data_IF_439104804017
#
_entry.id   IF_439104804017
#
_cell.length_a   1.000
_cell.length_b   1.000
_cell.length_c   1.000
_cell.angle_alpha   90.00
_cell.angle_beta   90.00
_cell.angle_gamma   90.00
#
_symmetry.space_group_name_H-M   'P 1'
#
loop_
_entity.id
_entity.type
_entity.pdbx_description
1 polymer ?
#
# COMPACT_ATOMS: atom_id res chain seq x y z
N UNK A 1 20.05 -29.87 18.61
CA UNK A 1 18.88 -29.51 19.00
C UNK A 1 18.29 -28.63 19.50
N UNK A 2 18.76 -27.51 19.02
CA UNK A 2 18.42 -26.03 19.69
C UNK A 2 17.09 -25.95 19.09
N UNK A 3 15.86 -25.92 19.76
CA UNK A 3 15.02 -25.16 19.09
C UNK A 3 14.88 -23.85 20.13
N UNK A 4 14.93 -23.21 19.12
CA UNK A 4 14.70 -21.59 19.38
C UNK A 4 13.44 -21.66 19.83
N UNK A 5 12.96 -21.64 21.04
CA UNK A 5 11.69 -21.63 21.37
C UNK A 5 11.12 -20.46 20.30
N UNK A 6 10.43 -20.17 19.38
CA UNK A 6 9.72 -19.17 18.72
C UNK A 6 9.17 -18.22 19.47
N UNK A 7 10.12 -16.56 19.93
CA UNK A 7 9.47 -15.73 20.10
C UNK A 7 8.19 -15.35 19.47
N UNK A 8 7.29 -15.39 20.79
CA UNK A 8 5.62 -14.99 19.84
C UNK A 8 6.11 -13.21 19.79
N UNK A 9 6.30 -13.31 18.59
CA UNK A 9 6.22 -11.61 17.96
C UNK A 9 4.72 -11.43 18.39
N UNK A 10 4.08 -10.11 18.61
CA UNK A 10 3.04 -10.22 18.55
C UNK A 10 2.49 -9.76 17.36
N UNK A 11 1.80 -10.34 16.48
CA UNK A 11 1.25 -9.95 15.26
C UNK A 11 1.37 -8.08 14.41
N UNK A 12 0.84 -7.36 15.75
CA UNK A 12 1.02 -6.07 15.65
C UNK A 12 1.80 -5.38 16.65
N UNK A 13 2.95 -4.85 15.77
CA UNK A 13 4.33 -4.06 16.43
C UNK A 13 3.75 -2.74 16.86
N UNK A 14 2.79 -2.20 16.58
CA UNK A 14 2.06 -1.13 16.46
C UNK A 14 1.32 -0.70 17.73
N UNK A 15 1.25 -1.96 18.60
CA UNK A 15 0.74 -1.62 20.07
C UNK A 15 1.17 -0.37 20.85
N UNK A 16 -0.08 0.39 20.76
CA UNK A 16 0.65 1.58 21.82
C UNK A 16 0.89 1.64 23.34
N UNK A 17 1.78 2.20 23.57
CA UNK A 17 1.94 1.98 25.40
C UNK A 17 0.98 2.20 26.48
N UNK A 18 0.82 1.61 27.30
CA UNK A 18 0.45 1.12 28.08
C UNK A 18 0.53 2.15 29.40
N UNK A 19 -0.47 3.02 30.05
CA UNK A 19 0.58 4.07 31.02
C UNK A 19 -0.09 3.65 32.08
N UNK A 20 -1.57 3.56 32.28
CA UNK A 20 -2.32 3.79 33.73
C UNK A 20 -3.34 2.38 33.48
N UNK A 21 -2.77 1.55 34.59
CA UNK A 21 -3.98 -0.05 34.86
C UNK A 21 -4.39 -0.82 33.11
N UNK A 22 -3.55 -0.36 32.51
CA UNK A 22 -4.03 -1.19 31.19
C UNK A 22 -4.04 -0.20 30.04
N UNK A 23 -4.79 0.81 30.46
CA UNK A 23 -5.21 1.90 29.31
C UNK A 23 -4.27 2.59 28.53
N UNK A 24 -4.40 2.95 27.47
CA UNK A 24 -3.43 3.94 26.41
C UNK A 24 -3.41 5.34 26.90
N UNK A 25 -2.56 6.02 27.09
CA UNK A 25 -2.51 7.57 26.82
C UNK A 25 -3.61 8.36 26.18
N UNK A 26 -3.83 7.73 25.38
CA UNK A 26 -5.42 8.29 24.16
C UNK A 26 -6.73 7.73 24.97
N UNK A 27 -6.69 6.78 25.78
CA UNK A 27 -7.68 6.13 26.26
C UNK A 27 -8.16 6.64 27.49
N UNK A 28 -7.16 7.22 28.44
CA UNK A 28 -7.16 7.74 29.50
C UNK A 28 -7.94 9.53 29.13
N UNK A 29 -6.85 10.05 27.89
CA UNK A 29 -7.26 11.63 27.58
C UNK A 29 -8.99 11.51 27.24
N UNK A 30 -9.31 10.18 26.38
CA UNK A 30 -10.79 10.07 25.82
C UNK A 30 -12.00 10.11 27.24
N UNK A 31 -11.41 9.43 28.28
CA UNK A 31 -11.84 9.10 29.25
C UNK A 31 -12.04 9.93 29.95
N UNK A 32 -10.99 10.60 30.37
CA UNK A 32 -10.56 12.20 31.64
C UNK A 32 -11.18 13.09 31.22
N UNK A 33 -11.05 13.22 29.59
CA UNK A 33 -12.21 14.57 29.33
C UNK A 33 -13.58 14.33 28.88
N UNK A 34 -14.19 13.33 28.92
CA UNK A 34 -15.80 12.96 29.10
C UNK A 34 -16.30 13.44 30.11
N UNK A 35 -15.06 12.51 31.39
CA UNK A 35 -15.76 12.61 32.84
C UNK A 35 -15.73 14.25 33.26
N UNK A 36 -14.32 15.11 32.56
CA UNK A 36 -14.37 16.62 33.13
C UNK A 36 -15.66 17.17 32.51
N UNK A 37 -15.78 16.92 31.42
CA UNK A 37 -17.23 17.84 30.18
C UNK A 37 -18.24 17.18 31.10
N UNK A 38 -18.45 16.32 31.73
CA UNK A 38 -19.40 16.07 32.37
C UNK A 38 -19.76 16.52 33.74
N UNK A 39 -19.04 16.70 34.93
CA UNK A 39 -18.22 17.36 36.18
C UNK A 39 -18.38 19.12 36.05
N UNK A 40 -17.81 19.66 35.01
CA UNK A 40 -18.29 21.15 34.10
C UNK A 40 -19.64 21.21 34.31
N UNK A 41 -19.92 20.48 33.69
CA UNK A 41 -21.52 20.38 33.30
C UNK A 41 -22.32 20.27 34.48
N UNK A 42 -22.15 19.46 35.49
CA UNK A 42 -22.56 19.26 36.79
C UNK A 42 -22.61 20.64 37.43
N UNK A 43 -21.28 21.13 37.37
CA UNK A 43 -21.01 22.41 38.33
C UNK A 43 -21.93 23.55 38.09
N UNK A 44 -22.13 23.91 36.41
CA UNK A 44 -22.73 24.97 36.41
C UNK A 44 -24.22 24.37 36.09
N UNK A 45 -24.97 23.74 35.78
CA UNK A 45 -26.37 23.00 35.74
C UNK A 45 -26.76 22.47 37.12
N UNK A 46 -25.82 21.57 37.86
CA UNK A 46 -26.26 20.96 38.84
C UNK A 46 -27.61 21.57 39.79
N UNK A 47 -27.24 22.84 40.30
CA UNK A 47 -28.22 23.97 41.14
C UNK A 47 -29.66 23.95 40.79
N UNK A 48 -29.78 23.82 39.34
CA UNK A 48 -30.69 24.38 38.95
C UNK A 48 -31.66 23.02 38.00
N UNK A 49 -31.04 21.87 37.64
CA UNK A 49 -31.45 20.52 37.12
C UNK A 49 -31.51 19.47 38.74
N UNK A 50 -32.70 18.71 38.44
CA UNK A 50 -32.77 17.48 39.56
C UNK A 50 -31.76 16.62 39.21
N UNK A 51 -31.43 15.76 40.06
CA UNK A 51 -29.96 15.08 39.85
C UNK A 51 -30.48 13.67 39.10
N UNK A 52 -32.08 12.91 38.82
CA UNK A 52 -31.91 12.36 37.96
C UNK A 52 -32.32 12.69 36.47
N UNK A 53 -32.36 14.08 35.89
CA UNK A 53 -33.15 14.43 34.66
C UNK A 53 -31.00 14.84 34.36
N UNK A 54 -30.37 15.11 34.66
CA UNK A 54 -28.36 15.13 34.55
C UNK A 54 -28.17 14.57 34.48
N UNK A 55 -28.24 13.06 35.39
CA UNK A 55 -27.91 11.46 35.21
C UNK A 55 -28.34 11.12 33.96
N UNK A 56 -29.54 11.34 33.67
CA UNK A 56 -30.21 10.84 31.79
C UNK A 56 -29.85 11.49 30.99
N UNK A 57 -29.45 12.48 30.94
CA UNK A 57 -28.25 13.37 29.92
C UNK A 57 -26.93 13.02 29.69
N UNK A 58 -26.50 12.95 31.18
CA UNK A 58 -24.93 12.43 31.44
C UNK A 58 -24.65 10.95 30.65
N UNK A 59 -25.92 9.93 31.04
CA UNK A 59 -25.55 8.65 30.59
C UNK A 59 -24.77 8.65 29.28
N UNK A 60 -25.56 8.84 28.05
CA UNK A 60 -25.58 9.06 26.46
C UNK A 60 -23.49 9.70 26.28
N UNK A 61 -23.11 10.24 27.19
CA UNK A 61 -21.97 10.98 26.67
C UNK A 61 -21.24 9.95 27.52
N UNK A 62 -21.46 9.46 28.73
CA UNK A 62 -20.34 8.95 29.56
C UNK A 62 -20.13 7.10 28.44
N UNK A 63 -21.73 6.60 27.89
CA UNK A 63 -21.06 5.70 26.97
C UNK A 63 -20.48 6.00 25.69
N UNK A 64 -20.69 6.85 24.97
CA UNK A 64 -20.12 7.55 23.79
C UNK A 64 -18.49 7.47 24.26
N UNK A 65 -18.28 8.30 25.40
CA UNK A 65 -16.73 8.43 25.59
C UNK A 65 -16.26 6.88 26.05
N UNK A 66 -16.75 6.22 26.55
CA UNK A 66 -16.21 4.51 26.67
C UNK A 66 -16.04 3.88 25.23
N UNK A 67 -17.34 4.21 24.75
CA UNK A 67 -17.57 3.25 23.21
C UNK A 67 -16.16 3.84 21.99
N UNK A 68 -15.80 5.28 22.42
CA UNK A 68 -14.89 6.06 21.94
C UNK A 68 -13.53 5.09 22.15
N UNK A 69 -13.11 5.37 23.40
CA UNK A 69 -12.13 4.90 23.92
C UNK A 69 -11.76 3.23 23.74
N UNK A 70 -12.91 2.57 23.97
CA UNK A 70 -12.78 1.07 24.00
C UNK A 70 -12.99 0.20 22.47
N UNK A 71 -13.74 1.14 21.50
CA UNK A 71 -14.35 0.40 20.26
C UNK A 71 -13.11 0.70 19.37
N UNK A 72 -13.44 -0.42 18.59
CA UNK A 72 -12.62 -0.91 17.81
C UNK A 72 -13.44 -1.20 16.30
N UNK A 73 -13.14 -1.02 15.43
CA UNK A 73 -13.48 -1.04 13.66
C UNK A 73 -12.57 -1.93 12.94
N UNK A 74 -12.23 -3.19 12.14
CA UNK A 74 -11.42 -3.27 11.39
C UNK A 74 -9.92 -2.92 11.68
N UNK A 75 -9.97 -3.19 13.43
CA UNK A 75 -8.51 -3.11 13.73
C UNK A 75 -7.75 -1.06 13.88
N UNK A 76 -9.01 -0.13 13.81
CA UNK A 76 -9.05 0.81 13.99
C UNK A 76 -9.90 1.25 14.94
N UNK A 77 -9.20 2.63 15.68
CA UNK A 77 -10.40 2.72 18.27
C UNK A 77 -11.15 3.84 16.72
N UNK A 78 -12.59 3.40 17.98
CA UNK A 78 -13.51 4.27 17.12
C UNK A 78 -13.73 5.74 17.10
N UNK A 79 -12.41 6.47 17.48
CA UNK A 79 -12.52 7.83 17.73
C UNK A 79 -12.04 8.33 16.49
N UNK A 80 -11.10 7.66 15.95
CA UNK A 80 -10.10 7.62 14.84
C UNK A 80 -11.16 7.30 13.50
N UNK A 81 -11.80 6.17 13.70
CA UNK A 81 -12.90 6.44 12.55
C UNK A 81 -14.31 6.94 12.56
N UNK A 82 -14.53 7.99 13.42
CA UNK A 82 -15.71 8.82 13.39
C UNK A 82 -15.32 9.61 13.41
N UNK A 83 -14.02 10.69 13.28
CA UNK A 83 -12.91 11.30 13.18
C UNK A 83 -12.63 11.61 11.30
N UNK A 84 -12.37 10.23 10.96
CA UNK A 84 -12.02 10.42 9.32
C UNK A 84 -13.59 10.32 8.84
N UNK A 85 -14.79 9.62 9.35
CA UNK A 85 -15.65 9.49 8.99
C UNK A 85 -16.42 11.03 8.71
N UNK A 86 -16.39 12.09 9.83
CA UNK A 86 -16.45 13.35 9.92
C UNK A 86 -15.65 14.21 8.77
N UNK A 87 -14.45 13.85 8.51
CA UNK A 87 -13.71 14.31 7.90
C UNK A 87 -14.13 14.25 6.10
N UNK A 88 -14.47 12.97 6.14
CA UNK A 88 -14.94 12.53 5.09
C UNK A 88 -16.45 13.22 4.58
N UNK A 89 -17.01 13.23 5.34
CA UNK A 89 -18.40 13.66 5.24
C UNK A 89 -18.43 15.11 5.04
N UNK A 90 -17.35 15.72 5.27
CA UNK A 90 -17.22 17.32 5.13
C UNK A 90 -16.04 17.64 3.79
N UNK A 91 -15.72 16.37 3.80
CA UNK A 91 -14.95 16.92 1.98
C UNK A 91 -15.53 16.73 0.97
N UNK A 92 -15.30 16.90 0.01
CA UNK A 92 -15.86 17.34 -1.46
C UNK A 92 -15.71 15.98 -1.88
N UNK A 93 -16.84 15.48 -2.62
CA UNK A 93 -17.14 14.08 -3.17
C UNK A 93 -16.39 14.15 -4.97
N UNK A 94 -16.87 15.45 -5.20
CA UNK A 94 -16.47 15.47 -6.42
C UNK A 94 -14.83 15.93 -6.81
N UNK A 95 -14.19 14.85 -7.26
CA UNK A 95 -12.96 15.18 -7.40
C UNK A 95 -12.53 15.13 -8.82
N UNK A 96 -11.35 15.94 -9.30
CA UNK A 96 -10.68 15.93 -10.56
C UNK A 96 -9.09 15.85 -10.41
N UNK A 97 -8.63 14.74 -11.80
CA UNK A 97 -7.05 14.98 -11.63
C UNK A 97 -6.75 15.86 -12.29
N UNK A 98 -6.63 17.24 -11.56
CA UNK A 98 -6.12 18.55 -12.17
C UNK A 98 -4.53 18.61 -11.42
N UNK A 99 -3.38 18.59 -12.11
CA UNK A 99 -1.82 18.97 -11.97
C UNK A 99 -2.30 20.38 -11.34
N UNK A 100 -2.77 21.26 -11.52
CA UNK A 100 -2.78 22.83 -11.14
C UNK A 100 -4.24 23.24 -10.26
N UNK A 101 -4.00 23.96 -9.95
CA UNK A 101 -5.12 25.01 -9.58
C UNK A 101 -6.19 24.79 -10.40
N UNK A 102 -7.45 24.13 -9.74
CA UNK A 102 -8.73 24.51 -11.05
C UNK A 102 -9.21 26.00 -10.83
N UNK A 103 -9.52 26.50 -12.31
CA UNK A 103 -9.46 27.55 -12.93
C UNK A 103 -11.19 28.11 -12.27
N UNK A 104 -11.02 29.54 -11.91
CA UNK A 104 -11.99 30.24 -11.40
C UNK A 104 -12.81 30.13 -13.03
N UNK A 105 -14.22 29.79 -12.51
CA UNK A 105 -15.46 29.85 -13.56
C UNK A 105 -15.22 31.43 -14.67
N UNK A 106 -15.35 31.20 -15.83
CA UNK A 106 -15.22 32.31 -16.88
C UNK A 106 -16.78 33.27 -16.27
N UNK A 107 -16.54 34.77 -16.35
CA UNK A 107 -17.54 35.38 -15.87
C UNK A 107 -18.50 35.82 -16.78
N UNK A 108 -18.92 35.00 -18.02
CA UNK A 108 -20.11 34.56 -18.50
C UNK A 108 -21.32 33.23 -18.94
N UNK A 109 -20.34 32.36 -17.22
CA UNK A 109 -21.18 31.57 -17.34
C UNK A 109 -21.99 31.71 -15.85
N UNK A 110 -23.28 32.30 -16.11
CA UNK A 110 -24.74 32.07 -15.26
C UNK A 110 -24.99 30.87 -14.29
N UNK A 111 -24.68 29.64 -14.35
CA UNK A 111 -25.50 28.85 -14.47
C UNK A 111 -25.15 28.54 -12.61
N UNK A 112 -26.68 27.79 -12.27
CA UNK A 112 -26.75 28.29 -10.94
C UNK A 112 -25.47 27.26 -10.24
N UNK A 113 -24.85 27.96 -9.16
CA UNK A 113 -23.42 27.15 -8.62
C UNK A 113 -23.42 26.17 -7.99
N UNK A 114 -23.05 25.01 -8.81
CA UNK A 114 -23.21 23.63 -8.31
C UNK A 114 -21.62 23.64 -7.14
N UNK A 115 -21.53 22.64 -6.41
CA UNK A 115 -20.10 22.87 -5.37
C UNK A 115 -18.85 22.92 -6.35
N UNK A 116 -18.13 23.19 -6.97
CA UNK A 116 -16.88 23.35 -6.85
C UNK A 116 -16.17 21.87 -7.07
N UNK A 117 -15.94 20.98 -7.90
CA UNK A 117 -14.77 19.97 -7.89
C UNK A 117 -13.51 19.86 -6.80
N UNK A 118 -12.99 19.22 -6.24
CA UNK A 118 -11.62 19.55 -5.53
C UNK A 118 -10.52 18.66 -6.05
N UNK A 119 -9.61 19.16 -6.23
CA UNK A 119 -8.38 18.36 -6.67
C UNK A 119 -8.32 17.20 -6.18
N UNK A 120 -7.97 16.15 -6.98
CA UNK A 120 -7.50 14.74 -6.34
C UNK A 120 -6.32 14.97 -6.19
N UNK A 121 -5.46 14.64 -4.69
CA UNK A 121 -4.62 14.57 -4.10
C UNK A 121 -4.15 13.13 -4.10
N UNK A 122 -3.38 12.60 -5.16
CA UNK A 122 -2.72 11.24 -5.23
C UNK A 122 -1.41 11.43 -4.18
N UNK A 123 -1.29 9.99 -3.39
CA UNK A 123 -0.12 9.85 -2.70
C UNK A 123 0.86 10.05 -3.65
N UNK A 124 0.96 9.52 -4.53
CA UNK A 124 1.98 9.83 -6.08
C UNK A 124 1.60 10.65 -6.71
N UNK A 125 3.01 12.00 -7.20
CA UNK A 125 2.52 12.61 -7.83
C UNK A 125 2.81 12.01 -9.48
N UNK A 126 3.59 11.05 -9.86
CA UNK A 126 4.13 10.48 -10.70
C UNK A 126 5.32 9.64 -10.66
N UNK A 127 5.55 8.94 -11.40
CA UNK A 127 7.02 7.53 -12.04
C UNK A 127 7.17 8.38 -13.08
N UNK A 128 9.01 8.70 -12.53
CA UNK A 128 9.97 9.21 -13.35
C UNK A 128 10.73 8.04 -14.29
N UNK A 129 11.57 8.39 -14.75
CA UNK A 129 11.98 7.53 -16.14
C UNK A 129 13.28 6.39 -15.69
N UNK A 130 13.49 6.32 -14.37
CA UNK A 130 14.33 5.74 -13.56
C UNK A 130 13.30 4.49 -12.92
N UNK A 131 12.54 4.87 -13.27
CA UNK A 131 11.51 4.05 -12.28
C UNK A 131 11.00 4.27 -10.58
N UNK A 132 11.51 5.50 -10.31
CA UNK A 132 11.10 6.21 -8.63
C UNK A 132 10.11 6.79 -9.06
N UNK A 133 9.30 6.62 -7.99
CA UNK A 133 8.09 7.38 -7.40
C UNK A 133 8.00 8.38 -6.53
N UNK A 134 7.58 9.59 -6.93
CA UNK A 134 7.48 11.04 -6.82
C UNK A 134 5.99 10.75 -5.74
N UNK A 135 6.90 11.17 -4.21
CA UNK A 135 5.77 11.01 -3.35
C UNK A 135 5.55 12.80 -2.94
N UNK A 136 6.06 13.39 -3.87
CA UNK A 136 6.21 14.59 -3.48
C UNK A 136 7.05 15.41 -2.10
N UNK A 137 6.09 16.01 -1.04
CA UNK A 137 6.78 16.51 0.44
C UNK A 137 7.51 15.09 1.07
N UNK A 138 6.44 14.06 0.27
CA UNK A 138 7.13 12.78 1.27
C UNK A 138 8.57 12.24 1.21
N UNK A 139 9.07 12.81 -0.19
CA UNK A 139 10.20 12.33 -0.50
C UNK A 139 10.09 11.47 -1.59
N UNK A 140 11.00 10.27 -2.37
CA UNK A 140 10.82 9.36 -3.26
C UNK A 140 10.95 8.48 -2.95
N UNK A 141 10.57 7.17 -3.44
CA UNK A 141 10.52 5.36 -3.43
C UNK A 141 10.78 4.86 -4.81
N UNK A 142 11.98 3.89 -4.27
CA UNK A 142 11.87 3.04 -5.32
C UNK A 142 11.68 1.53 -4.90
N UNK A 143 11.34 0.66 -5.69
CA UNK A 143 10.64 -0.58 -6.18
C UNK A 143 11.39 -1.13 -6.75
N UNK A 144 11.41 -2.68 -5.85
CA UNK A 144 11.78 -3.70 -6.43
C UNK A 144 11.06 -5.01 -6.34
N UNK A 145 10.98 -5.75 -7.25
CA UNK A 145 10.44 -7.16 -6.83
C UNK A 145 11.28 -8.46 -6.76
N UNK A 146 11.50 -8.95 -5.63
CA UNK A 146 12.21 -9.65 -4.68
C UNK A 146 11.27 -11.39 -5.02
N UNK A 147 12.35 -12.38 -5.74
CA UNK A 147 11.76 -13.80 -5.71
C UNK A 147 11.96 -14.39 -4.50
N UNK A 148 11.56 -15.58 -4.10
CA UNK A 148 11.10 -16.18 -3.02
C UNK A 148 12.16 -17.38 -2.95
N UNK A 149 12.72 -18.04 -1.92
CA UNK A 149 13.46 -19.56 -1.79
C UNK A 149 12.31 -20.33 -0.93
N UNK A 150 12.68 -21.52 -1.30
CA UNK A 150 11.59 -22.74 -0.93
C UNK A 150 12.24 -23.02 0.85
N UNK A 151 12.67 -22.16 1.70
CA UNK A 151 13.22 -22.22 2.83
C UNK A 151 12.99 -23.65 4.06
N UNK A 152 11.75 -24.07 4.08
CA UNK A 152 11.27 -25.22 4.64
C UNK A 152 11.96 -26.42 4.01
N UNK A 153 12.28 -26.45 2.84
CA UNK A 153 12.93 -27.48 1.82
C UNK A 153 14.33 -27.43 2.18
N UNK A 154 15.47 -26.64 2.88
CA UNK A 154 16.53 -26.33 3.08
C UNK A 154 16.96 -27.01 3.98
N UNK A 155 18.26 -27.51 4.44
CA UNK A 155 19.01 -27.98 5.31
C UNK A 155 19.13 -27.76 6.75
N UNK A 156 19.06 -27.43 7.88
CA UNK A 156 18.76 -26.89 9.16
C UNK A 156 19.93 -25.53 9.06
N UNK A 157 21.40 -26.33 8.64
CA UNK A 157 22.50 -25.50 8.60
C UNK A 157 22.37 -24.72 7.05
N UNK A 158 21.53 -24.72 6.22
CA UNK A 158 21.08 -24.03 4.90
C UNK A 158 20.36 -22.73 5.46
N UNK A 159 19.54 -22.98 6.67
CA UNK A 159 18.48 -22.71 6.94
C UNK A 159 18.65 -21.11 8.10
N UNK A 160 19.97 -21.42 8.77
CA UNK A 160 20.77 -20.77 9.83
C UNK A 160 21.45 -19.90 9.24
N UNK A 161 22.27 -20.16 7.53
CA UNK A 161 22.61 -19.45 6.66
C UNK A 161 21.83 -18.37 6.18
N UNK A 162 20.68 -18.57 5.89
CA UNK A 162 19.79 -17.83 5.20
C UNK A 162 18.87 -16.67 6.23
N UNK A 163 18.99 -17.34 7.42
CA UNK A 163 18.26 -16.33 8.62
C UNK A 163 19.27 -15.14 8.91
N UNK A 164 20.77 -15.88 8.87
CA UNK A 164 21.74 -15.25 9.35
C UNK A 164 21.97 -14.18 8.21
N UNK A 165 21.91 -14.54 6.90
CA UNK A 165 21.85 -13.55 5.58
C UNK A 165 20.92 -12.68 5.91
N UNK A 166 19.66 -12.88 6.30
CA UNK A 166 18.47 -11.81 6.02
C UNK A 166 18.63 -10.82 7.56
N UNK A 167 19.38 -11.44 8.70
CA UNK A 167 19.60 -10.76 9.55
C UNK A 167 20.51 -9.33 9.56
N UNK A 168 21.79 -10.02 8.88
CA UNK A 168 22.47 -9.12 8.61
C UNK A 168 22.16 -7.57 7.77
N UNK A 169 21.10 -8.09 6.36
CA UNK A 169 21.02 -7.32 5.66
C UNK A 169 19.86 -6.13 7.06
N UNK A 170 19.15 -6.66 7.54
CA UNK A 170 18.37 -6.03 8.47
C UNK A 170 19.22 -4.92 9.10
N UNK A 171 19.87 -5.57 9.78
CA UNK A 171 20.99 -4.73 10.40
C UNK A 171 22.04 -3.80 9.59
N UNK A 172 22.02 -3.89 8.50
CA UNK A 172 22.22 -2.83 7.43
C UNK A 172 21.97 -1.65 6.92
N UNK A 173 20.33 -1.66 7.25
CA UNK A 173 19.07 -1.02 6.69
C UNK A 173 19.75 0.89 7.42
N UNK A 174 19.94 1.67 6.74
CA UNK A 174 20.34 2.96 7.03
C UNK A 174 18.73 3.84 7.29
N UNK A 175 17.87 3.39 6.83
CA UNK A 175 16.84 3.82 6.79
C UNK A 175 15.11 3.12 6.39
N UNK A 176 14.42 3.92 6.55
CA UNK A 176 13.02 3.02 6.25
C UNK A 176 13.12 1.96 4.98
N UNK A 177 12.49 0.87 4.77
CA UNK A 177 12.31 -0.13 4.10
C UNK A 177 10.76 -1.08 4.41
N UNK A 178 10.27 -0.92 3.52
CA UNK A 178 9.18 -1.88 3.78
C UNK A 178 9.10 -2.96 2.34
N UNK A 179 8.54 -4.28 3.51
CA UNK A 179 8.34 -5.49 2.38
C UNK A 179 6.85 -5.59 2.09
N UNK A 180 6.30 -5.26 1.15
CA UNK A 180 5.07 -5.57 0.41
C UNK A 180 4.50 -6.83 -0.04
N UNK A 181 4.03 -8.36 0.57
CA UNK A 181 3.74 -9.65 0.50
C UNK A 181 1.99 -9.11 -0.71
N UNK A 182 1.59 -9.43 -1.56
CA UNK A 182 0.83 -9.20 -2.43
C UNK A 182 0.45 -10.57 -3.29
N UNK A 183 -1.12 -10.87 -2.85
CA UNK A 183 -1.62 -11.78 -4.08
C UNK A 183 -1.91 -11.20 -5.07
N UNK A 184 -1.64 -11.51 -6.68
CA UNK A 184 -1.81 -10.71 -8.03
C UNK A 184 -1.85 -11.90 -8.79
N UNK A 185 -2.85 -11.77 -9.56
CA UNK A 185 -3.09 -11.93 -10.92
C UNK A 185 -2.08 -12.87 -11.33
N UNK A 186 -1.82 -14.48 -12.13
CA UNK A 186 -0.74 -14.65 -13.09
C UNK A 186 -1.32 -14.53 -14.36
N UNK A 187 -0.55 -13.74 -15.04
CA UNK A 187 -1.08 -13.42 -16.18
C UNK A 187 0.07 -14.75 -17.15
N UNK A 188 -0.34 -15.13 -18.51
CA UNK A 188 -0.09 -16.78 -18.91
C UNK A 188 0.26 -16.58 -20.72
N UNK A 189 -0.64 -14.74 -20.62
CA UNK A 189 -0.77 -14.76 -21.80
C UNK A 189 0.43 -14.68 -23.13
N UNK A 190 1.87 -13.71 -21.81
CA UNK A 190 3.00 -14.21 -22.80
C UNK A 190 3.25 -15.44 -23.09
N UNK A 191 3.69 -16.29 -21.72
CA UNK A 191 3.96 -17.68 -21.81
C UNK A 191 3.41 -18.30 -22.86
N UNK A 192 1.95 -18.23 -23.23
CA UNK A 192 0.89 -18.87 -24.21
C UNK A 192 1.59 -18.37 -25.43
N UNK A 193 1.63 -17.00 -25.88
CA UNK A 193 2.43 -16.97 -26.84
C UNK A 193 3.75 -16.97 -27.54
N UNK A 194 4.80 -16.84 -26.78
CA UNK A 194 6.12 -17.69 -26.86
C UNK A 194 6.16 -19.18 -26.84
N UNK A 195 5.30 -19.58 -26.32
CA UNK A 195 4.80 -21.16 -26.82
C UNK A 195 4.57 -21.28 -28.30
N UNK A 196 3.52 -20.61 -28.75
CA UNK A 196 2.59 -20.39 -29.80
C UNK A 196 3.96 -20.25 -31.09
N UNK A 197 4.28 -18.89 -30.50
CA UNK A 197 5.81 -17.98 -31.76
C UNK A 197 6.62 -19.42 -32.07
N UNK A 198 7.18 -19.76 -30.69
CA UNK A 198 8.29 -20.69 -30.85
C UNK A 198 8.00 -22.38 -31.37
N UNK A 199 6.62 -22.45 -31.33
CA UNK A 199 6.69 -23.82 -31.98
C UNK A 199 6.32 -23.79 -33.24
N UNK A 200 6.65 -22.60 -34.07
CA UNK A 200 6.85 -23.02 -35.38
C UNK A 200 8.58 -22.88 -36.07
N UNK A 201 9.19 -22.63 -35.12
CA UNK A 201 10.30 -23.07 -35.24
C UNK A 201 10.76 -24.21 -35.13
N UNK A 202 10.24 -25.18 -34.05
CA UNK A 202 10.85 -26.75 -33.75
C UNK A 202 10.76 -27.52 -35.23
N UNK A 203 12.10 -28.43 -35.29
CA UNK A 203 12.12 -29.42 -36.13
C UNK A 203 11.55 -30.76 -36.47
N UNK A 204 10.63 -30.64 -35.25
CA UNK A 204 10.07 -32.19 -35.40
C UNK A 204 8.31 -31.52 -35.11
N UNK A 205 7.45 -32.40 -35.59
CA UNK A 205 5.60 -32.05 -35.94
C UNK A 205 5.14 -32.80 -34.80
N UNK A 206 6.03 -33.44 -33.80
CA UNK A 206 5.65 -34.12 -32.56
C UNK A 206 5.44 -33.05 -31.66
N UNK A 207 6.75 -31.92 -31.60
CA UNK A 207 7.47 -31.28 -30.36
C UNK A 207 6.54 -30.22 -30.80
N UNK A 208 6.20 -29.43 -32.52
CA UNK A 208 5.08 -29.02 -32.56
C UNK A 208 3.74 -28.64 -32.44
N UNK A 209 2.91 -30.02 -32.20
CA UNK A 209 2.15 -30.71 -31.55
C UNK A 209 1.63 -30.38 -30.18
N UNK A 210 2.58 -30.76 -29.34
CA UNK A 210 3.09 -31.04 -27.89
C UNK A 210 3.12 -29.63 -27.55
N UNK A 211 3.78 -28.27 -28.22
CA UNK A 211 3.79 -26.84 -27.92
C UNK A 211 2.33 -26.58 -28.30
N UNK A 212 1.70 -26.43 -29.31
CA UNK A 212 0.02 -26.46 -29.19
C UNK A 212 -0.75 -26.70 -28.00
N UNK A 213 -0.53 -28.17 -27.83
CA UNK A 213 -1.22 -28.50 -26.48
C UNK A 213 -1.33 -28.40 -25.42
N UNK A 214 0.57 -27.67 -25.33
CA UNK A 214 0.60 -26.73 -23.66
C UNK A 214 -0.17 -25.52 -23.95
N UNK A 215 0.27 -24.49 -25.27
CA UNK A 215 -0.89 -23.42 -24.26
C UNK A 215 -2.20 -23.21 -24.69
N UNK A 216 -3.01 -24.90 -25.47
CA UNK A 216 -4.19 -24.41 -25.02
C UNK A 216 -4.19 -25.31 -23.96
N UNK A 217 -3.87 -25.68 -23.08
CA UNK A 217 -3.98 -26.16 -21.83
C UNK A 217 -3.69 -24.76 -20.28
N UNK A 218 -2.92 -24.31 -20.91
CA UNK A 218 -2.37 -22.61 -19.97
C UNK A 218 -3.25 -21.87 -20.36
N UNK A 219 -4.22 -21.85 -21.49
CA UNK A 219 -5.43 -21.11 -21.95
C UNK A 219 -6.83 -21.54 -21.16
N UNK A 220 -6.50 -22.86 -21.20
CA UNK A 220 -7.75 -23.30 -20.44
C UNK A 220 -7.61 -23.17 -18.97
N UNK A 221 -6.50 -23.20 -18.49
CA UNK A 221 -6.21 -22.87 -17.04
C UNK A 221 -6.55 -21.59 -16.48
N UNK A 222 -6.16 -20.60 -17.35
CA UNK A 222 -6.47 -19.18 -17.10
C UNK A 222 -7.80 -18.55 -17.27
N UNK A 223 -8.71 -19.44 -18.08
CA UNK A 223 -10.37 -19.80 -18.38
C UNK A 223 -10.76 -19.94 -16.74
N UNK A 224 -10.38 -20.92 -16.55
CA UNK A 224 -11.34 -22.05 -15.09
C UNK A 224 -10.61 -21.15 -14.17
N UNK A 225 -9.71 -20.94 -13.66
CA UNK A 225 -9.09 -20.80 -12.11
C UNK A 225 -8.76 -19.43 -12.36
N UNK A 226 -8.66 -18.53 -10.73
CA UNK A 226 -8.06 -17.58 -10.39
C UNK A 226 -6.57 -17.84 -9.99
N UNK A 227 -5.42 -17.82 -10.89
CA UNK A 227 -4.18 -18.10 -10.48
C UNK A 227 -3.60 -16.73 -10.47
N UNK A 228 -3.47 -17.41 -8.88
CA UNK A 228 -2.88 -16.29 -8.08
C UNK A 228 -1.28 -16.61 -7.80
N UNK A 229 -0.49 -15.62 -7.90
CA UNK A 229 1.11 -15.55 -7.28
C UNK A 229 1.20 -14.78 -6.32
N UNK A 230 2.05 -15.35 -5.07
CA UNK A 230 2.90 -14.44 -3.74
C UNK A 230 3.79 -12.96 -4.95
N UNK A 231 3.37 -12.39 -4.99
CA UNK A 231 4.48 -11.41 -5.66
C UNK A 231 5.00 -10.59 -4.07
N UNK A 232 6.05 -10.38 -3.99
CA UNK A 232 6.91 -10.01 -3.18
C UNK A 232 8.03 -8.39 -3.35
N UNK A 233 7.31 -7.35 -2.88
CA UNK A 233 7.90 -5.95 -3.19
C UNK A 233 8.85 -5.48 -2.18
N UNK A 234 9.83 -5.05 -2.87
CA UNK A 234 10.48 -3.99 -1.56
C UNK A 234 10.72 -2.90 -1.65
N UNK A 235 10.28 -1.80 -1.17
CA UNK A 235 10.40 -0.71 -1.08
C UNK A 235 11.01 0.52 -0.52
N UNK A 236 12.27 1.08 -0.61
CA UNK A 236 12.79 1.67 0.33
C UNK A 236 12.34 3.30 -0.10
N UNK A 237 11.97 3.81 1.19
CA UNK A 237 11.40 5.37 0.97
C UNK A 237 12.85 6.24 1.41
N UNK A 238 12.91 7.28 0.75
CA UNK A 238 13.69 8.34 1.08
C UNK A 238 13.35 9.62 0.96
N UNK A 239 13.42 10.14 2.06
CA UNK A 239 12.67 11.49 2.68
C UNK A 239 13.33 12.63 1.62
N UNK A 240 13.15 13.76 1.56
CA UNK A 240 13.72 15.06 0.69
C UNK A 240 13.69 15.89 1.71
N UNK A 241 15.37 16.15 2.42
CA UNK A 241 15.35 16.91 2.61
C UNK A 241 15.29 18.49 1.72
N UNK A 242 14.36 19.48 2.08
CA UNK A 242 14.51 20.80 1.51
C UNK A 242 14.04 20.41 0.24
N UNK A 243 13.43 21.91 -0.67
CA UNK A 243 13.72 22.19 -1.97
C UNK A 243 14.60 21.99 -3.03
N UNK A 244 14.81 20.97 -3.58
CA UNK A 244 15.63 20.47 -4.42
C UNK A 244 16.73 19.32 -4.20
N UNK A 245 16.13 18.82 -3.18
CA UNK A 245 16.71 17.49 -2.41
C UNK A 245 16.71 16.58 -3.35
N UNK A 246 15.65 15.87 -4.32
CA UNK A 246 15.22 14.99 -4.93
C UNK A 246 16.22 14.11 -5.58
N UNK A 247 17.10 15.32 -6.07
CA UNK A 247 18.25 13.96 -6.71
C UNK A 247 19.36 13.63 -6.03
N UNK A 248 19.57 14.22 -5.20
CA UNK A 248 20.52 13.39 -3.77
C UNK A 248 19.57 12.53 -2.78
N UNK A 249 18.15 12.53 -3.28
CA UNK A 249 17.34 11.17 -2.22
C UNK A 249 17.15 10.07 -3.37
N UNK A 250 17.03 10.37 -4.72
CA UNK A 250 16.75 9.64 -5.61
C UNK A 250 17.94 8.72 -5.96
N UNK A 251 19.16 8.81 -5.47
CA UNK A 251 20.45 8.82 -5.71
C UNK A 251 20.65 7.41 -4.59
N UNK A 252 20.02 8.27 -3.50
CA UNK A 252 20.27 7.45 -1.57
C UNK A 252 19.52 6.36 -2.02
N UNK A 253 18.18 6.51 -2.70
CA UNK A 253 17.18 5.60 -2.74
C UNK A 253 17.50 4.48 -3.40
N UNK A 254 18.28 4.28 -4.69
CA UNK A 254 18.84 3.42 -5.86
C UNK A 254 20.21 2.98 -5.25
N UNK A 255 20.97 3.33 -4.84
CA UNK A 255 21.84 2.88 -3.85
C UNK A 255 21.30 2.19 -2.33
N UNK A 256 20.61 2.27 -1.88
CA UNK A 256 20.31 1.48 -0.55
C UNK A 256 19.37 0.55 -1.39
N UNK A 257 18.52 0.41 -2.79
CA UNK A 257 18.29 -0.60 -3.11
C UNK A 257 19.31 -1.83 -3.92
N UNK A 258 20.11 -1.10 -4.80
CA UNK A 258 21.43 -1.77 -4.94
C UNK A 258 21.75 -2.65 -4.10
N UNK A 259 22.49 -2.08 -2.85
CA UNK A 259 22.64 -2.64 -1.55
C UNK A 259 21.71 -4.19 -0.62
N UNK A 260 20.84 -3.71 -1.33
CA UNK A 260 19.83 -4.65 -0.25
C UNK A 260 19.84 -5.67 -1.62
N UNK A 261 19.82 -5.60 -2.61
CA UNK A 261 19.95 -6.76 -4.57
C UNK A 261 21.10 -7.78 -3.68
N UNK A 262 22.33 -6.68 -3.44
CA UNK A 262 23.85 -7.38 -2.61
C UNK A 262 23.76 -8.41 -1.57
N UNK A 263 23.08 -7.94 -0.93
CA UNK A 263 23.02 -8.80 0.55
C UNK A 263 21.96 -9.74 0.51
N UNK A 264 20.81 -9.48 -0.19
CA UNK A 264 19.90 -10.57 -0.01
C UNK A 264 20.50 -11.51 -1.62
N UNK A 265 21.05 -11.49 -2.73
CA UNK A 265 21.49 -11.78 -3.53
C UNK A 265 22.44 -13.32 -2.57
N UNK A 266 22.57 -12.89 -1.53
CA UNK A 266 23.76 -13.85 -0.45
C UNK A 266 22.28 -14.67 0.02
N UNK A 267 21.55 -14.81 0.22
CA UNK A 267 20.65 -15.60 0.74
C UNK A 267 19.73 -16.18 -0.52
N UNK A 268 20.11 -16.16 -1.83
CA UNK A 268 19.94 -16.70 -3.03
C UNK A 268 18.44 -16.15 -3.19
N UNK A 269 17.92 -14.88 -3.09
CA UNK A 269 16.87 -13.85 -3.61
C UNK A 269 17.49 -13.04 -4.20
N UNK A 270 16.70 -13.05 -5.38
CA UNK A 270 17.10 -11.67 -6.36
C UNK A 270 16.44 -10.53 -6.64
N UNK A 271 17.04 -9.43 -6.40
CA UNK A 271 15.73 -8.72 -6.26
C UNK A 271 16.02 -7.95 -7.56
N UNK A 272 15.22 -7.47 -8.16
CA UNK A 272 14.77 -6.71 -9.77
C UNK A 272 14.67 -5.30 -9.25
N UNK A 273 14.92 -4.35 -9.35
CA UNK A 273 14.52 -3.00 -9.55
C UNK A 273 13.84 -2.85 -10.50
N UNK A 274 12.17 -2.37 -10.60
CA UNK A 274 11.34 -2.13 -11.13
C UNK A 274 11.58 -0.54 -12.10
N UNK A 275 11.08 -0.85 -13.22
CA UNK A 275 11.79 0.67 -14.64
C UNK A 275 10.34 1.29 -14.50
N UNK A 276 10.16 2.36 -15.00
CA UNK A 276 9.41 3.44 -15.18
C UNK A 276 7.85 2.11 -15.82
N UNK A 277 8.01 1.46 -16.60
CA UNK A 277 6.98 1.39 -17.39
C UNK A 277 6.34 0.04 -16.24
N UNK A 278 6.90 -0.73 -15.46
CA UNK A 278 6.53 -1.70 -14.84
C UNK A 278 6.26 -1.04 -13.56
N UNK A 279 6.90 0.02 -13.07
CA UNK A 279 6.14 0.90 -11.56
C UNK A 279 4.69 1.32 -12.02
N UNK A 280 4.73 1.95 -13.29
CA UNK A 280 3.57 2.56 -13.70
C UNK A 280 2.27 1.17 -13.71
N UNK A 281 2.83 -0.10 -14.47
CA UNK A 281 1.96 -1.25 -15.04
C UNK A 281 1.79 -1.40 -13.01
N UNK A 282 2.72 -1.85 -12.02
CA UNK A 282 2.64 -2.09 -10.67
C UNK A 282 1.66 -0.66 -9.99
N UNK A 283 1.92 -0.13 -9.86
CA UNK A 283 0.84 1.14 -9.70
C UNK A 283 -0.59 0.82 -10.10
N UNK A 284 -1.12 1.00 -11.25
CA UNK A 284 -2.27 0.52 -11.70
C UNK A 284 -3.19 -0.73 -11.21
N UNK A 285 -2.20 -1.70 -11.52
CA UNK A 285 -2.65 -2.86 -10.60
C UNK A 285 -3.18 -3.04 -9.23
N UNK A 286 -2.78 -2.01 -8.42
CA UNK A 286 -2.80 -1.40 -6.84
C UNK A 286 -4.38 -1.08 -7.38
N UNK A 287 -5.10 -0.01 -7.87
CA UNK A 287 -5.78 0.70 -8.10
C UNK A 287 -7.01 -0.06 -8.68
N UNK A 288 -6.80 -0.99 -9.71
CA UNK A 288 -7.49 -2.21 -10.04
C UNK A 288 -7.24 -3.64 -9.97
N UNK A 289 -7.36 -4.40 -8.67
CA UNK A 289 -6.67 -5.79 -8.96
C UNK A 289 -7.46 -6.54 -9.33
N UNK A 290 -8.50 -6.21 -9.33
CA UNK A 290 -9.63 -7.74 -10.49
C UNK A 290 -8.63 -7.11 -11.82
N UNK A 291 -9.44 -6.58 -12.36
CA UNK A 291 -8.52 -6.08 -13.78
C UNK A 291 -7.76 -6.80 -14.25
N UNK A 292 -7.75 -7.24 -16.01
CA UNK A 292 -6.54 -8.15 -16.13
C UNK A 292 -5.30 -6.63 -16.37
N UNK A 293 -3.89 -7.51 -16.02
CA UNK A 293 -2.88 -6.57 -16.03
C UNK A 293 -2.98 -5.65 -17.56
N UNK A 294 -2.49 -4.09 -17.08
CA UNK A 294 -2.46 -3.88 -17.94
C UNK A 294 -0.58 -4.23 -18.46
N UNK A 295 -0.62 -3.93 -20.31
CA UNK A 295 0.10 -4.10 -21.01
C UNK A 295 1.07 -2.87 -20.75
N UNK A 296 2.23 -2.85 -20.36
CA UNK A 296 3.61 -1.80 -20.25
C UNK A 296 3.48 -0.96 -21.51
N UNK A 297 3.38 -2.35 -22.66
CA UNK A 297 3.32 -1.21 -24.38
C UNK A 297 2.04 -0.68 -24.66
N UNK A 298 0.93 -0.90 -23.64
CA UNK A 298 -0.24 -0.20 -24.00
C UNK A 298 -0.33 0.95 -23.30
N UNK A 299 0.60 1.73 -22.43
CA UNK A 299 0.27 2.35 -21.65
C UNK A 299 1.07 3.92 -22.14
N UNK A 300 0.03 5.32 -22.56
CA UNK A 300 1.07 6.20 -23.03
C UNK A 300 1.29 7.18 -21.58
N UNK A 301 2.12 7.81 -22.32
CA UNK A 301 3.11 8.83 -20.62
C UNK A 301 2.11 9.64 -20.36
N UNK A 302 2.46 10.29 -19.37
CA UNK A 302 1.62 11.58 -19.32
C UNK A 302 2.42 12.80 -20.47
N UNK A 303 1.07 13.23 -21.09
CA UNK A 303 1.57 14.33 -22.23
C UNK A 303 2.23 13.57 -23.96
N UNK A 304 2.08 12.41 -23.86
CA UNK A 304 2.06 11.98 -25.08
C UNK A 304 0.75 11.68 -25.60
N UNK A 305 0.82 11.81 -27.22
CA UNK A 305 -0.25 11.91 -28.00
C UNK A 305 -0.60 10.27 -28.17
N UNK A 306 -1.73 10.24 -27.91
CA UNK A 306 -2.37 8.59 -27.64
C UNK A 306 -3.17 8.46 -29.51
N UNK A 307 -1.67 7.82 -30.08
CA UNK A 307 -2.19 7.66 -31.96
C UNK A 307 -2.96 6.97 -32.14
N UNK A 308 -3.36 5.83 -31.13
CA UNK A 308 -3.99 4.55 -31.56
C UNK A 308 -4.93 4.58 -30.62
N UNK A 309 -6.30 4.31 -31.14
CA UNK A 309 -7.36 4.50 -30.59
C UNK A 309 -7.95 3.23 -31.13
N UNK A 310 -7.55 1.75 -30.30
CA UNK A 310 -7.93 0.79 -30.98
C UNK A 310 -8.83 -0.22 -30.18
N UNK A 311 -9.99 -0.69 -30.05
CA UNK A 311 -10.76 -1.03 -29.44
C UNK A 311 -10.01 -3.16 -29.37
N UNK A 312 -9.52 -3.66 -28.70
CA UNK A 312 -9.94 -4.92 -29.36
C UNK A 312 -10.67 -5.47 -28.20
#
# INVERSE_FOLDING_TARGET
>A
MSWVQPVRIPADVDQEDRIVGGFTARQVAILGGSAGLLYAAYMLLGEHVPLVMYGVGALPIALTGILLAVGRRDGVSLDRYVLAALRHQRSRKDLVSASESIPSDPAWIAARSVPRPAPLHLPARGVADDGLIDLGPDGVAALAEVSTVSFALRTPDEQDALVSGFGRWLNSLSGPVQILIRAAPVDLSEAINSLVDNARALSHPALTAAAHEHAAFLTGLSVRHDLLRRQVLLIVREPCAEAGGRDAASARALRRLEEAARLLAGCGLTVRPLDAPATRALLASCFDPAGPLLSTDQLATPGEVIRTGGHQ
#
